data_IF_879463899166
#
_entry.id   IF_879463899166
#
_cell.length_a   1.000
_cell.length_b   1.000
_cell.length_c   1.000
_cell.angle_alpha   90.00
_cell.angle_beta   90.00
_cell.angle_gamma   90.00
#
_symmetry.space_group_name_H-M   'P 1'
#
loop_
_entity.id
_entity.type
_entity.pdbx_description
1 polymer ?
#
# COMPACT_ATOMS: atom_id res chain seq x y z
N UNK A 1 -15.18 -19.97 -5.71
CA UNK A 1 -14.64 -20.49 -4.56
C UNK A 1 -13.76 -20.18 -3.77
N UNK A 2 -13.57 -19.72 -2.72
CA UNK A 2 -12.80 -18.60 -1.99
C UNK A 2 -11.84 -19.28 -0.87
N UNK A 3 -10.73 -19.40 -1.79
CA UNK A 3 -9.86 -20.17 -0.31
C UNK A 3 -9.20 -19.20 0.75
N UNK A 4 -9.43 -19.86 2.49
CA UNK A 4 -8.63 -18.99 3.20
C UNK A 4 -7.40 -17.88 3.32
N UNK A 5 -6.89 -18.58 2.46
CA UNK A 5 -5.35 -17.90 2.56
C UNK A 5 -5.17 -16.77 1.67
N UNK A 6 -6.97 -16.49 0.80
CA UNK A 6 -6.55 -15.01 0.03
C UNK A 6 -7.22 -14.41 0.83
N UNK A 7 -7.86 -14.48 1.49
CA UNK A 7 -8.59 -13.71 2.71
C UNK A 7 -7.74 -13.05 3.49
N UNK A 8 -8.08 -11.44 3.56
CA UNK A 8 -7.14 -10.93 4.48
C UNK A 8 -8.50 -11.15 5.71
N UNK A 9 -8.11 -11.43 6.98
CA UNK A 9 -9.05 -11.04 7.99
C UNK A 9 -9.12 -9.46 8.90
N UNK A 10 -10.65 -9.55 9.43
CA UNK A 10 -10.53 -8.26 9.50
C UNK A 10 -9.74 -7.50 10.59
N UNK A 11 -8.78 -7.01 11.35
CA UNK A 11 -7.78 -6.70 12.29
C UNK A 11 -9.14 -7.01 13.59
N UNK A 12 -8.78 -7.66 13.99
CA UNK A 12 -9.60 -7.54 15.88
C UNK A 12 -9.16 -6.27 16.53
N UNK A 13 -9.86 -5.57 17.52
CA UNK A 13 -9.35 -4.62 18.43
C UNK A 13 -8.25 -5.03 18.93
N UNK A 14 -6.87 -4.52 18.16
CA UNK A 14 -5.39 -5.01 18.46
C UNK A 14 -4.93 -5.38 17.18
N UNK A 15 -4.28 -4.30 16.86
CA UNK A 15 -2.73 -4.22 16.09
C UNK A 15 -1.91 -5.66 16.53
N UNK A 16 -1.52 -6.83 16.27
CA UNK A 16 0.06 -7.32 17.01
C UNK A 16 0.66 -6.75 15.66
N UNK A 17 1.63 -6.42 16.80
CA UNK A 17 2.45 -5.42 16.31
C UNK A 17 3.88 -6.74 15.73
N UNK A 18 4.10 -8.02 15.92
CA UNK A 18 4.79 -8.75 14.94
C UNK A 18 4.65 -9.10 13.52
N UNK A 19 3.02 -9.07 13.38
CA UNK A 19 2.73 -9.11 11.92
C UNK A 19 2.75 -7.44 11.13
N UNK A 20 3.34 -6.32 11.84
CA UNK A 20 4.02 -5.63 11.49
C UNK A 20 5.31 -5.32 10.79
N UNK A 21 5.92 -6.26 11.98
CA UNK A 21 7.49 -6.21 11.44
C UNK A 21 7.27 -7.57 9.96
N UNK A 22 6.77 -8.08 9.65
CA UNK A 22 6.63 -8.69 8.31
C UNK A 22 6.31 -7.92 7.88
N UNK A 23 5.58 -7.17 7.55
CA UNK A 23 5.01 -5.64 6.22
C UNK A 23 6.22 -5.44 6.14
N UNK A 24 7.06 -4.99 6.99
CA UNK A 24 8.55 -4.03 6.56
C UNK A 24 9.49 -5.14 6.35
N UNK A 25 9.67 -6.99 5.97
CA UNK A 25 10.49 -7.25 4.98
C UNK A 25 9.44 -6.81 3.46
N UNK A 26 8.55 -6.57 3.25
CA UNK A 26 7.36 -5.86 2.14
C UNK A 26 8.11 -4.20 1.83
N UNK A 27 9.22 -3.76 2.43
CA UNK A 27 9.73 -2.25 1.71
C UNK A 27 10.87 -2.77 0.52
N UNK A 28 10.76 -4.08 0.02
CA UNK A 28 11.29 -4.55 -1.15
C UNK A 28 10.69 -3.73 -2.38
N UNK A 29 9.48 -2.53 -1.88
CA UNK A 29 9.02 -1.88 -3.10
C UNK A 29 10.00 -0.34 -2.80
N UNK A 30 11.09 -0.19 -2.33
CA UNK A 30 12.22 1.00 -2.27
C UNK A 30 12.67 0.85 -3.32
N UNK A 31 12.82 -0.40 -4.54
CA UNK A 31 13.32 -0.77 -5.97
C UNK A 31 13.31 0.87 -6.63
N UNK A 32 12.38 1.55 -6.40
CA UNK A 32 12.30 2.64 -7.58
C UNK A 32 12.82 3.62 -7.10
N UNK A 33 13.92 4.02 -6.19
CA UNK A 33 14.85 4.81 -5.42
C UNK A 33 16.47 4.09 -6.05
N UNK A 34 17.00 5.21 -7.51
CA UNK A 34 17.93 4.95 -7.83
C UNK A 34 19.35 4.67 -7.24
N UNK A 35 19.40 5.34 -5.87
CA UNK A 35 20.69 5.34 -5.25
C UNK A 35 20.40 4.99 -3.82
N UNK A 36 21.49 3.81 -3.43
CA UNK A 36 21.36 3.22 -2.22
C UNK A 36 21.23 4.36 -0.94
N UNK A 37 21.89 5.30 -1.31
CA UNK A 37 21.56 6.64 -0.07
C UNK A 37 20.19 6.50 0.52
N UNK A 38 19.40 7.30 -0.89
CA UNK A 38 18.16 7.39 -0.91
C UNK A 38 17.12 6.52 -0.05
N UNK A 39 17.17 5.10 -0.51
CA UNK A 39 16.78 3.96 0.30
C UNK A 39 16.92 3.88 1.40
N UNK A 40 18.21 3.96 1.91
CA UNK A 40 18.54 3.93 3.54
C UNK A 40 17.94 4.87 4.53
N UNK A 41 18.02 6.28 3.90
CA UNK A 41 17.40 7.52 4.24
C UNK A 41 15.59 7.36 4.25
N UNK A 42 14.74 6.72 3.43
CA UNK A 42 13.60 6.14 3.41
C UNK A 42 13.54 4.92 4.04
N UNK A 43 14.07 4.33 4.46
CA UNK A 43 14.06 3.16 5.62
C UNK A 43 14.02 3.30 7.20
N UNK A 44 14.77 4.61 7.18
CA UNK A 44 14.93 5.34 8.78
C UNK A 44 14.23 6.22 8.94
N UNK A 45 13.86 6.60 7.77
CA UNK A 45 11.98 7.52 7.97
C UNK A 45 10.93 7.03 8.61
N UNK A 46 10.67 5.64 7.67
CA UNK A 46 9.94 4.65 7.96
C UNK A 46 9.52 3.99 9.40
N UNK A 47 10.71 3.38 9.79
CA UNK A 47 11.52 2.74 10.58
C UNK A 47 10.70 3.85 12.27
N UNK A 48 11.95 5.02 11.99
CA UNK A 48 11.52 5.53 12.99
C UNK A 48 9.45 6.37 13.34
N UNK A 49 8.86 6.40 12.06
CA UNK A 49 7.36 6.71 12.21
C UNK A 49 6.63 5.45 12.44
N UNK A 50 7.31 4.17 12.67
CA UNK A 50 6.36 2.76 12.95
C UNK A 50 6.81 2.83 14.19
N UNK A 51 7.66 3.33 14.93
CA UNK A 51 8.42 3.28 16.13
C UNK A 51 7.76 4.05 17.13
N UNK A 52 7.35 5.25 16.67
CA UNK A 52 6.61 6.44 17.48
C UNK A 52 5.49 6.16 16.91
N UNK A 53 4.42 5.63 16.15
CA UNK A 53 2.84 6.20 15.70
C UNK A 53 2.10 4.08 15.57
N UNK A 54 3.23 3.74 15.70
CA UNK A 54 2.88 2.23 14.73
C UNK A 54 2.44 2.28 13.21
N UNK A 55 2.95 3.03 12.67
CA UNK A 55 2.04 3.35 11.22
C UNK A 55 3.31 4.16 10.45
N UNK A 56 2.90 4.06 9.06
CA UNK A 56 3.84 4.95 8.48
C UNK A 56 3.24 5.63 6.98
N UNK A 57 3.03 6.54 6.76
CA UNK A 57 2.42 7.22 5.88
C UNK A 57 3.28 7.35 4.43
N UNK A 58 2.80 6.15 3.80
CA UNK A 58 3.32 5.61 2.09
C UNK A 58 3.26 7.66 1.40
N UNK A 59 4.31 7.71 0.30
CA UNK A 59 4.08 8.68 -0.62
C UNK A 59 3.43 8.67 -1.65
N UNK A 60 3.00 9.28 -2.50
CA UNK A 60 1.78 9.18 -3.45
C UNK A 60 2.75 7.90 -4.89
N UNK A 61 4.02 8.18 -4.82
CA UNK A 61 4.46 7.49 -5.63
C UNK A 61 4.61 5.69 -5.34
N UNK A 62 5.00 5.68 -3.80
CA UNK A 62 4.88 4.44 -3.39
C UNK A 62 3.66 3.91 -3.34
N UNK A 63 2.54 4.51 -2.90
CA UNK A 63 1.30 4.12 -3.46
C UNK A 63 0.47 3.32 -4.56
N UNK A 64 0.86 4.47 -5.61
CA UNK A 64 0.65 4.38 -7.29
C UNK A 64 1.42 2.47 -7.74
N UNK A 65 2.89 3.08 -7.24
CA UNK A 65 3.72 1.59 -7.69
C UNK A 65 3.15 0.17 -6.60
N UNK A 66 2.58 0.66 -5.08
CA UNK A 66 1.89 -0.77 -4.45
C UNK A 66 0.59 -0.64 -5.29
N UNK A 67 -0.16 0.31 -5.51
CA UNK A 67 -1.25 -0.51 -6.62
C UNK A 67 -1.09 -0.90 -7.87
N UNK A 68 -0.61 -0.52 -8.46
CA UNK A 68 -0.15 -1.46 -10.21
C UNK A 68 0.69 -2.67 -9.45
N UNK A 69 1.40 -2.21 -8.69
CA UNK A 69 2.09 -4.36 -8.05
C UNK A 69 1.21 -5.16 -7.81
N UNK A 70 0.33 -4.35 -6.66
CA UNK A 70 -0.99 -5.04 -6.29
C UNK A 70 -1.51 -5.84 -7.71
N UNK A 71 -2.06 -5.26 -8.95
CA UNK A 71 -2.82 -5.83 -9.78
C UNK A 71 -1.75 -6.61 -10.70
N UNK A 72 -0.50 -6.55 -11.19
CA UNK A 72 0.27 -7.28 -11.59
C UNK A 72 0.44 -8.58 -10.73
N UNK A 73 -0.03 -8.53 -9.46
CA UNK A 73 0.26 -9.98 -8.58
C UNK A 73 -1.12 -10.63 -7.89
N UNK A 74 -2.09 -10.30 -8.85
CA UNK A 74 -3.74 -10.81 -8.71
C UNK A 74 -3.80 -11.77 -9.39
N UNK A 75 -3.66 -13.05 -9.64
CA UNK A 75 -3.53 -14.21 -10.19
C UNK A 75 -4.28 -14.59 -11.00
N UNK A 76 -6.28 -14.23 -10.82
CA UNK A 76 -7.17 -14.42 -11.07
C UNK A 76 -7.30 -13.21 -12.14
N UNK A 77 -6.44 -12.33 -12.76
CA UNK A 77 -6.71 -11.26 -13.36
C UNK A 77 -6.09 -11.67 -14.73
N UNK A 78 -6.67 -11.96 -15.95
CA UNK A 78 -6.11 -12.50 -17.00
C UNK A 78 -5.74 -11.03 -17.78
N UNK A 79 -6.18 -9.80 -17.97
CA UNK A 79 -5.70 -8.52 -18.26
C UNK A 79 -4.46 -7.67 -17.44
N UNK A 80 -3.64 -8.58 -16.68
CA UNK A 80 -2.55 -8.03 -15.89
C UNK A 80 -1.34 -7.64 -16.71
N UNK A 81 -1.33 -7.91 -18.06
CA UNK A 81 -0.86 -6.84 -19.69
C UNK A 81 -0.68 -5.30 -19.40
N UNK A 82 -2.02 -4.74 -19.52
CA UNK A 82 -2.00 -3.48 -18.69
C UNK A 82 -1.73 -2.73 -17.22
N UNK A 83 -1.15 -3.65 -16.92
CA UNK A 83 -0.80 -3.42 -15.10
C UNK A 83 -0.22 -1.64 -15.07
N UNK A 84 0.78 -1.35 -15.87
CA UNK A 84 1.66 -0.03 -15.94
C UNK A 84 0.58 1.26 -16.29
N UNK A 85 -0.54 1.13 -16.76
CA UNK A 85 -1.29 1.65 -17.51
C UNK A 85 -2.83 1.87 -16.26
N UNK A 86 -2.64 1.97 -15.28
CA UNK A 86 -3.38 2.04 -14.28
C UNK A 86 -3.17 3.60 -13.90
N UNK A 87 -4.43 4.55 -14.09
CA UNK A 87 -4.72 5.62 -13.34
C UNK A 87 -5.14 5.29 -11.94
N UNK A 88 -4.33 6.14 -10.55
CA UNK A 88 -4.16 6.41 -9.63
C UNK A 88 -4.63 7.30 -9.01
N UNK A 89 -5.84 7.34 -8.35
CA UNK A 89 -6.80 8.40 -7.75
C UNK A 89 -6.44 8.47 -5.91
N UNK A 90 -5.56 9.64 -5.66
CA UNK A 90 -5.57 9.59 -4.33
C UNK A 90 -6.90 10.08 -3.44
N UNK A 91 -7.49 8.95 -2.49
CA UNK A 91 -8.55 9.47 -1.41
C UNK A 91 -8.46 9.52 -0.15
N UNK A 92 -7.49 9.26 0.83
CA UNK A 92 -6.31 9.79 1.54
C UNK A 92 -7.34 10.83 2.42
N UNK A 93 -7.85 11.71 1.42
CA UNK A 93 -7.96 12.98 2.53
C UNK A 93 -10.02 13.09 2.73
N UNK A 94 -10.37 12.09 2.49
CA UNK A 94 -11.55 11.58 2.41
C UNK A 94 -11.82 11.70 4.15
N UNK A 95 -13.00 12.20 4.32
CA UNK A 95 -13.66 11.62 6.13
C UNK A 95 -15.10 12.05 6.02
N UNK A 96 -15.90 12.14 5.10
CA UNK A 96 -17.08 11.99 5.02
C UNK A 96 -17.63 10.91 4.20
N UNK A 97 -18.60 10.24 4.13
CA UNK A 97 -19.45 9.22 3.41
C UNK A 97 -20.03 10.09 2.31
N UNK A 98 -20.15 11.27 2.60
CA UNK A 98 -20.68 11.95 0.90
C UNK A 98 -19.11 12.22 0.19
N UNK A 99 -18.25 13.05 0.89
CA UNK A 99 -16.75 13.09 0.03
C UNK A 99 -16.62 11.40 -0.65
N UNK A 100 -16.61 10.54 -0.40
CA UNK A 100 -16.22 8.91 -0.45
C UNK A 100 -17.27 9.39 -2.08
N UNK A 101 -18.42 9.32 -1.67
CA UNK A 101 -19.53 9.64 -3.17
C UNK A 101 -19.13 10.35 -4.32
N UNK A 102 -18.42 11.48 -4.00
CA UNK A 102 -17.92 12.64 -4.50
C UNK A 102 -16.89 12.12 -5.38
N UNK A 103 -15.73 11.56 -4.55
CA UNK A 103 -14.61 11.18 -5.15
C UNK A 103 -15.15 9.79 -6.08
N UNK A 104 -15.74 9.35 -5.90
CA UNK A 104 -16.41 8.37 -6.95
C UNK A 104 -17.08 8.35 -8.03
N UNK A 105 -17.50 9.47 -7.92
CA UNK A 105 -18.66 9.83 -9.20
C UNK A 105 -17.61 10.93 -9.89
N UNK A 106 -16.51 12.04 -9.63
CA UNK A 106 -15.73 12.85 -10.48
C UNK A 106 -14.95 11.89 -10.97
N UNK A 107 -14.96 12.40 -12.17
CA UNK A 107 -13.95 11.26 -13.11
C UNK A 107 -12.20 12.21 -13.59
#
# INVERSE_FOLDING_TARGET
>A
MQPKAMIRPQPGIGVNMEKLKTSTSNISLLRMLSNEEDQAKRMAEVEASIKSSNKYDMTADELEFGSRTAWRNAPRCIGRIQWSKLKFFDGRDVKSTKDMFDKIVSK
#
